data_IF_563188116078
#
_entry.id   IF_563188116078
#
_cell.length_a   1.000
_cell.length_b   1.000
_cell.length_c   1.000
_cell.angle_alpha   90.00
_cell.angle_beta   90.00
_cell.angle_gamma   90.00
#
_symmetry.space_group_name_H-M   'P 1'
#
loop_
_entity.id
_entity.type
_entity.pdbx_description
1 polymer ?
#
# COMPACT_ATOMS: atom_id res chain seq x y z
N UNK A 1 -19.67 -8.83 7.76
CA UNK A 1 -18.30 -9.06 7.45
C UNK A 1 -17.91 -7.54 6.89
N UNK A 2 -17.66 -6.42 7.84
CA UNK A 2 -16.87 -5.18 7.22
C UNK A 2 -16.02 -5.60 6.63
N UNK A 3 -16.01 -5.03 5.08
CA UNK A 3 -14.70 -5.42 4.19
C UNK A 3 -13.91 -4.21 4.79
N UNK A 4 -12.59 -4.79 5.00
CA UNK A 4 -11.15 -3.70 5.27
C UNK A 4 -10.90 -3.96 3.81
N UNK A 5 -11.05 -2.93 3.15
CA UNK A 5 -10.58 -2.16 1.70
C UNK A 5 -10.18 -1.21 1.76
N UNK A 6 -10.16 -0.29 2.70
CA UNK A 6 -9.03 0.76 2.85
C UNK A 6 -7.56 0.64 2.86
N UNK A 7 -7.18 1.90 2.43
CA UNK A 7 -5.63 2.04 1.97
C UNK A 7 -5.40 1.58 3.40
N UNK A 8 -5.35 2.51 4.99
CA UNK A 8 -5.37 2.53 6.21
C UNK A 8 -5.01 0.67 6.87
N UNK A 9 -5.56 -0.51 6.24
CA UNK A 9 -5.94 -1.32 6.66
C UNK A 9 -5.10 -2.02 5.79
N UNK A 10 -4.32 -2.30 4.72
CA UNK A 10 -3.70 -2.58 3.53
C UNK A 10 -2.58 -2.90 3.66
N UNK A 11 -1.92 -4.32 3.39
CA UNK A 11 -0.04 -4.60 3.74
C UNK A 11 0.89 -4.02 2.96
N UNK A 12 -0.02 -3.19 1.85
CA UNK A 12 1.14 -2.23 0.98
C UNK A 12 1.25 -0.71 1.34
N UNK A 13 0.37 -0.18 2.50
CA UNK A 13 0.05 0.95 3.03
C UNK A 13 1.34 1.38 3.79
N UNK A 14 1.86 2.18 3.81
CA UNK A 14 3.13 3.10 4.72
C UNK A 14 2.69 4.20 4.98
N UNK A 15 2.26 3.88 6.63
CA UNK A 15 1.55 4.86 7.23
C UNK A 15 2.72 6.22 7.53
N UNK A 16 2.75 7.35 7.02
CA UNK A 16 3.35 8.44 7.22
C UNK A 16 2.24 9.95 8.56
N UNK A 17 2.81 9.43 9.62
CA UNK A 17 2.14 9.92 10.94
C UNK A 17 2.77 11.57 10.71
N UNK A 18 3.49 12.32 9.72
CA UNK A 18 3.47 13.63 9.32
C UNK A 18 2.68 13.98 8.65
N UNK A 19 1.78 13.23 7.61
CA UNK A 19 0.73 14.13 6.42
C UNK A 19 -0.51 13.21 7.05
N UNK A 20 -0.34 13.85 8.26
CA UNK A 20 -2.06 13.45 8.87
C UNK A 20 -2.17 12.10 8.49
N UNK A 21 -3.93 12.12 7.96
CA UNK A 21 -4.71 10.56 7.55
C UNK A 21 -4.32 10.19 6.07
N UNK A 22 -2.92 10.12 6.13
CA UNK A 22 -2.67 10.02 4.19
C UNK A 22 -1.46 9.31 4.89
N UNK A 23 -0.73 8.55 3.59
CA UNK A 23 0.74 7.56 3.80
C UNK A 23 1.04 7.25 2.16
N UNK A 24 1.78 6.39 1.80
CA UNK A 24 2.53 6.02 0.41
C UNK A 24 1.67 4.93 0.54
N UNK A 25 1.24 4.76 -0.49
CA UNK A 25 0.82 3.16 -1.42
C UNK A 25 2.35 2.81 -2.21
N UNK A 26 2.16 1.59 -1.24
CA UNK A 26 3.79 0.88 -1.97
C UNK A 26 3.86 0.02 -3.41
N UNK A 27 2.31 -0.60 -3.63
CA UNK A 27 2.22 -0.78 -5.23
C UNK A 27 2.32 -0.31 -6.06
N UNK A 28 2.33 1.08 -5.56
CA UNK A 28 2.34 2.67 -7.01
C UNK A 28 3.68 2.54 -6.68
N UNK A 29 5.19 2.66 -7.83
CA UNK A 29 6.47 2.88 -7.92
C UNK A 29 6.46 4.26 -7.61
N UNK A 30 7.99 5.01 -7.08
CA UNK A 30 7.62 6.20 -6.80
C UNK A 30 7.48 6.92 -8.22
N UNK A 31 7.21 8.21 -8.15
CA UNK A 31 7.40 9.15 -9.29
C UNK A 31 8.53 10.14 -9.26
N UNK A 32 9.21 10.26 -10.66
CA UNK A 32 10.24 11.08 -10.60
C UNK A 32 9.81 12.82 -10.59
N UNK A 33 11.11 13.59 -10.18
CA UNK A 33 10.37 15.09 -10.03
C UNK A 33 11.26 15.90 -11.04
N UNK A 34 10.88 15.85 -12.62
CA UNK A 34 11.80 16.23 -13.44
C UNK A 34 11.52 17.99 -13.08
N UNK A 35 12.29 18.77 -12.14
CA UNK A 35 12.33 20.13 -12.07
C UNK A 35 14.01 20.36 -12.76
N UNK A 36 13.80 21.09 -13.80
CA UNK A 36 14.90 22.59 -14.25
C UNK A 36 16.24 22.89 -13.59
N UNK A 37 15.78 22.75 -12.06
CA UNK A 37 16.28 22.91 -10.75
C UNK A 37 17.30 22.78 -10.13
N UNK A 38 16.79 21.08 -10.14
CA UNK A 38 17.44 20.11 -9.55
C UNK A 38 18.87 19.86 -10.33
N UNK A 39 19.82 19.45 -9.47
CA UNK A 39 21.16 18.88 -9.96
C UNK A 39 21.04 17.24 -10.40
N UNK A 40 20.25 16.56 -9.42
CA UNK A 40 19.85 15.25 -9.76
C UNK A 40 18.25 14.67 -9.95
N UNK A 41 18.43 13.87 -10.27
CA UNK A 41 16.79 13.16 -10.34
C UNK A 41 15.91 12.74 -9.15
N UNK A 42 15.46 13.65 -8.28
CA UNK A 42 14.69 12.91 -7.18
C UNK A 42 13.22 11.99 -7.41
N UNK A 43 12.88 11.36 -6.66
CA UNK A 43 11.46 10.45 -6.51
C UNK A 43 10.80 11.06 -5.53
N UNK A 44 9.93 10.57 -5.67
CA UNK A 44 8.93 10.90 -4.56
C UNK A 44 7.97 9.42 -4.41
N UNK A 45 7.33 9.09 -3.17
CA UNK A 45 6.52 8.21 -3.25
C UNK A 45 4.78 8.80 -3.49
N UNK A 46 3.75 8.42 -4.34
CA UNK A 46 2.47 8.75 -4.28
C UNK A 46 1.99 8.70 -2.71
N UNK A 47 1.08 9.70 -2.67
CA UNK A 47 0.37 9.59 -1.40
C UNK A 47 -1.41 9.40 -1.42
N UNK A 48 -1.85 8.40 -0.63
CA UNK A 48 -3.18 8.16 -0.53
C UNK A 48 -3.78 8.27 0.35
N UNK A 49 -4.70 8.19 0.66
CA UNK A 49 -5.80 8.48 2.15
C UNK A 49 -6.08 7.77 2.38
N UNK A 50 -6.18 7.18 4.07
CA UNK A 50 -6.34 6.41 4.87
C UNK A 50 -8.10 5.64 4.06
N UNK A 51 -8.79 6.45 3.77
CA UNK A 51 -10.17 5.54 3.23
C UNK A 51 -10.10 5.63 1.27
N UNK A 52 -8.78 5.52 1.04
CA UNK A 52 -8.97 5.15 -0.16
C UNK A 52 -9.11 3.89 -0.62
N UNK A 53 -9.25 3.24 -1.54
CA UNK A 53 -8.96 1.84 -1.98
C UNK A 53 -8.93 1.55 -3.63
N UNK A 54 -8.12 0.77 -4.07
CA UNK A 54 -7.31 0.94 -5.26
C UNK A 54 -7.52 -0.73 -6.49
N UNK A 55 -9.20 -1.27 -5.26
CA UNK A 55 -8.81 -2.81 -5.84
C UNK A 55 -7.44 -4.04 -5.55
N UNK A 56 -6.45 -3.48 -5.35
CA UNK A 56 -5.17 -4.42 -5.27
C UNK A 56 -5.23 -4.18 -3.43
N UNK A 57 -6.33 -4.17 -2.83
CA UNK A 57 -6.15 -5.02 -1.16
C UNK A 57 -5.05 -6.11 -0.96
N UNK A 58 -4.60 -6.25 -0.40
CA UNK A 58 -4.66 -7.29 0.71
C UNK A 58 -4.43 -7.12 2.63
N UNK A 59 -5.21 -7.68 3.25
CA UNK A 59 -4.78 -7.44 4.21
C UNK A 59 -3.78 -8.16 4.93
N UNK A 60 -2.91 -7.31 6.24
CA UNK A 60 -1.48 -7.61 6.57
C UNK A 60 -2.51 -9.03 7.37
N UNK A 61 -3.26 -8.82 8.19
CA UNK A 61 -3.62 -10.28 8.87
C UNK A 61 -3.51 -11.38 8.28
N UNK A 62 -3.33 -11.51 7.01
CA UNK A 62 -3.51 -12.90 6.21
C UNK A 62 -2.28 -13.48 5.64
N UNK A 63 -1.60 -13.83 7.16
CA UNK A 63 -0.41 -14.63 6.74
C UNK A 63 -0.55 -15.71 7.71
N UNK A 64 -0.55 -17.14 6.37
CA UNK A 64 -0.31 -18.30 7.04
C UNK A 64 -1.64 -19.41 7.56
N UNK A 65 -2.47 -19.36 7.38
CA UNK A 65 -3.75 -20.40 7.41
C UNK A 65 -4.04 -20.90 6.06
N UNK A 66 -4.07 -22.24 5.81
CA UNK A 66 -4.78 -23.11 4.88
C UNK A 66 -4.00 -23.33 3.60
N UNK A 67 -2.75 -23.85 3.71
CA UNK A 67 -2.79 -25.01 2.72
C UNK A 67 -2.96 -26.61 3.74
N UNK A 68 -3.92 -26.56 3.80
CA UNK A 68 -3.98 -28.29 3.92
C UNK A 68 -4.57 -29.06 1.94
N UNK A 69 -3.74 -29.11 2.04
CA UNK A 69 -4.54 -30.50 0.93
C UNK A 69 -5.16 -31.50 1.38
N UNK A 70 -6.28 -32.06 0.92
CA UNK A 70 -6.99 -32.55 1.45
C UNK A 70 -6.68 -34.26 0.96
N UNK A 71 -6.12 -35.25 1.77
CA UNK A 71 -5.50 -36.41 1.43
C UNK A 71 -6.14 -37.05 -0.04
N UNK A 72 -5.86 -37.89 -0.75
CA UNK A 72 -6.28 -38.65 -1.70
C UNK A 72 -5.30 -40.12 -0.89
N UNK A 73 -6.45 -41.73 -0.93
CA UNK A 73 -6.47 -42.60 -0.25
C UNK A 73 -5.56 -43.41 -1.31
#
# INVERSE_FOLDING_TARGET
MEKHNKCKDCLYFDDVKQIGRRGYCRVNAPKAIYSSIATWPTTYWPTVSYNDWCGEFRDARVHHSEVKDPIEV
#
